data_IF_875001108062
#
_entry.id   IF_875001108062
#
_cell.length_a   1.000
_cell.length_b   1.000
_cell.length_c   1.000
_cell.angle_alpha   90.00
_cell.angle_beta   90.00
_cell.angle_gamma   90.00
#
_symmetry.space_group_name_H-M   'P 1'
#
loop_
_entity.id
_entity.type
_entity.pdbx_description
1 polymer ?
#
# COMPACT_ATOMS: atom_id res chain seq x y z
N UNK A 1 -13.08 25.65 4.26
CA UNK A 1 -13.86 24.06 4.08
C UNK A 1 -13.38 22.72 5.21
N UNK A 2 -13.85 22.99 6.81
CA UNK A 2 -13.82 22.33 7.31
C UNK A 2 -15.38 21.19 7.55
N UNK A 3 -16.34 21.22 6.74
CA UNK A 3 -17.67 21.20 6.23
C UNK A 3 -17.54 20.14 5.39
N UNK A 4 -17.19 20.66 4.30
CA UNK A 4 -16.77 19.79 3.25
C UNK A 4 -15.52 18.47 3.61
N UNK A 5 -14.75 18.80 4.36
CA UNK A 5 -14.05 17.89 4.91
C UNK A 5 -14.46 16.57 5.76
N UNK A 6 -15.86 17.39 6.69
CA UNK A 6 -16.26 16.15 7.76
C UNK A 6 -17.19 15.44 6.71
N UNK A 7 -17.64 16.21 5.61
CA UNK A 7 -19.09 15.53 5.44
C UNK A 7 -18.28 14.67 4.20
N UNK A 8 -17.21 14.55 3.55
CA UNK A 8 -16.63 13.65 2.91
C UNK A 8 -15.82 12.64 3.41
N UNK A 9 -15.24 12.61 4.91
CA UNK A 9 -15.25 11.91 5.63
C UNK A 9 -16.20 10.51 6.02
N UNK A 10 -17.30 11.46 6.12
CA UNK A 10 -18.74 10.98 6.39
C UNK A 10 -19.42 10.26 5.08
N UNK A 11 -19.11 10.81 3.95
CA UNK A 11 -19.59 10.42 2.67
C UNK A 11 -18.85 8.75 2.52
N UNK A 12 -17.79 9.17 2.82
CA UNK A 12 -16.30 8.52 2.67
C UNK A 12 -16.50 6.54 3.64
N UNK A 13 -16.95 7.54 5.08
CA UNK A 13 -17.17 6.47 5.97
C UNK A 13 -18.50 5.01 5.64
N UNK A 14 -18.99 5.56 4.97
CA UNK A 14 -20.33 4.70 4.44
C UNK A 14 -19.97 3.55 3.32
N UNK A 15 -19.10 4.13 2.31
CA UNK A 15 -19.24 3.33 1.06
C UNK A 15 -17.85 2.25 1.42
N UNK A 16 -17.05 2.54 2.38
CA UNK A 16 -15.95 1.83 2.49
C UNK A 16 -15.25 0.66 2.75
N UNK A 17 -16.16 -0.22 3.56
CA UNK A 17 -15.70 -1.70 3.63
C UNK A 17 -16.20 -2.42 2.88
N UNK A 18 -15.75 -2.71 1.94
CA UNK A 18 -15.72 -3.87 1.03
C UNK A 18 -17.27 -4.89 0.37
N UNK A 19 -17.82 -3.72 0.25
CA UNK A 19 -19.48 -4.03 0.24
C UNK A 19 -20.11 -4.29 1.67
N UNK A 20 -19.88 -4.21 2.46
CA UNK A 20 -20.64 -4.10 3.74
C UNK A 20 -21.29 -3.19 3.90
N UNK A 21 -22.94 -3.29 4.12
CA UNK A 21 -23.61 -2.44 4.27
C UNK A 21 -23.53 -2.24 6.16
N UNK A 22 -23.60 -0.45 6.40
CA UNK A 22 -23.86 -0.57 7.77
C UNK A 22 -24.65 0.72 7.91
N UNK A 23 -25.98 1.03 7.24
CA UNK A 23 -26.83 2.12 7.43
C UNK A 23 -27.18 1.73 8.52
N UNK A 24 -27.84 0.57 8.77
CA UNK A 24 -28.55 -0.27 10.28
C UNK A 24 -27.87 0.12 11.64
N UNK A 25 -26.45 0.44 11.45
CA UNK A 25 -25.34 0.33 12.74
C UNK A 25 -25.45 1.43 13.37
N UNK A 26 -24.91 1.40 14.73
CA UNK A 26 -24.79 2.57 15.20
C UNK A 26 -23.22 3.40 14.99
N UNK A 27 -23.40 4.82 14.82
CA UNK A 27 -22.17 5.55 14.78
C UNK A 27 -20.52 4.66 15.52
N UNK A 28 -21.00 4.16 16.59
CA UNK A 28 -19.79 3.49 17.15
C UNK A 28 -19.68 2.43 17.03
N UNK A 29 -20.46 1.53 16.69
CA UNK A 29 -20.01 0.35 16.26
C UNK A 29 -19.17 0.47 14.40
N UNK A 30 -19.94 1.01 13.80
CA UNK A 30 -19.64 1.67 12.69
C UNK A 30 -17.78 2.47 12.67
N UNK A 31 -18.06 3.24 13.35
CA UNK A 31 -16.79 3.10 13.61
C UNK A 31 -15.25 2.13 14.12
N UNK A 32 -15.99 1.15 14.86
CA UNK A 32 -15.20 0.51 15.36
C UNK A 32 -14.47 -0.72 14.54
N UNK A 33 -15.94 -0.95 13.15
CA UNK A 33 -15.85 -1.55 12.09
C UNK A 33 -14.74 -1.04 11.18
N UNK A 34 -14.50 -0.11 10.92
CA UNK A 34 -13.59 0.43 10.14
C UNK A 34 -12.06 0.90 10.59
N UNK A 35 -12.07 1.35 12.07
CA UNK A 35 -10.69 1.11 12.52
C UNK A 35 -9.83 -0.18 12.49
N UNK A 36 -10.78 -1.37 12.70
CA UNK A 36 -10.61 -2.67 12.25
C UNK A 36 -10.55 -3.22 11.04
N UNK A 37 -10.41 -2.89 10.18
CA UNK A 37 -10.88 -2.89 8.52
C UNK A 37 -9.05 -2.17 8.15
N UNK A 38 -9.17 -1.19 8.90
CA UNK A 38 -7.92 -0.27 8.38
C UNK A 38 -6.99 -0.95 9.25
N UNK A 39 -6.86 -1.53 10.36
CA UNK A 39 -6.12 -2.09 10.50
C UNK A 39 -5.18 -3.46 10.37
N UNK A 40 -6.44 -3.73 9.92
CA UNK A 40 -6.17 -5.37 8.88
C UNK A 40 -5.94 -5.04 7.54
N UNK A 41 -6.01 -4.10 6.87
CA UNK A 41 -5.22 -3.68 5.21
C UNK A 41 -3.66 -2.78 6.16
N UNK A 42 -3.81 -2.25 6.94
CA UNK A 42 -2.26 -2.05 7.04
C UNK A 42 -1.13 -3.64 7.41
N UNK A 43 -2.26 -4.25 8.17
CA UNK A 43 -0.90 -5.90 8.40
C UNK A 43 -0.91 -6.49 7.37
N UNK A 44 -2.11 -6.50 6.14
CA UNK A 44 -1.67 -6.86 4.60
C UNK A 44 -0.55 -5.67 4.00
N UNK A 45 -0.91 -5.10 4.25
CA UNK A 45 0.09 -3.92 3.52
C UNK A 45 1.64 -4.26 4.37
N UNK A 46 1.92 -4.06 5.78
CA UNK A 46 2.90 -4.76 6.11
C UNK A 46 3.44 -6.22 5.27
N UNK A 47 3.21 -7.06 5.31
CA UNK A 47 2.97 -8.28 4.90
C UNK A 47 3.68 -8.37 3.88
N UNK A 48 2.97 -7.77 3.07
CA UNK A 48 3.20 -7.78 1.49
C UNK A 48 4.87 -6.71 1.18
N UNK A 49 4.80 -5.22 2.00
CA UNK A 49 5.84 -4.77 2.03
C UNK A 49 7.29 -5.83 2.46
N UNK A 50 6.95 -6.73 3.32
CA UNK A 50 8.19 -7.92 3.46
C UNK A 50 8.19 -8.60 2.84
N UNK A 51 7.55 -8.95 1.97
CA UNK A 51 7.79 -9.92 0.75
C UNK A 51 8.36 -9.28 -0.24
N UNK A 52 7.85 -8.05 -0.75
CA UNK A 52 8.73 -6.77 -1.98
C UNK A 52 9.95 -6.49 -1.83
N UNK A 53 10.59 -6.12 -0.32
CA UNK A 53 11.78 -5.96 0.23
C UNK A 53 12.78 -6.77 -0.49
N UNK A 54 12.89 -8.02 -0.31
CA UNK A 54 14.56 -9.01 -1.15
C UNK A 54 13.73 -9.49 -2.30
N UNK A 55 12.69 -8.99 -3.21
CA UNK A 55 12.32 -9.17 -4.47
C UNK A 55 13.56 -7.87 -4.80
N UNK A 56 12.72 -6.61 -4.38
CA UNK A 56 14.07 -5.37 -5.20
C UNK A 56 15.55 -5.39 -4.90
N UNK A 57 15.78 -6.29 -3.26
CA UNK A 57 17.01 -6.13 -2.87
C UNK A 57 18.35 -6.44 -3.97
N UNK A 58 17.83 -7.68 -4.46
CA UNK A 58 17.99 -8.96 -6.07
C UNK A 58 18.87 -7.84 -7.20
N UNK A 59 17.88 -6.51 -7.05
CA UNK A 59 18.53 -5.24 -8.03
C UNK A 59 18.90 -4.47 -7.37
N UNK A 60 19.40 -4.53 -6.27
CA UNK A 60 20.64 -3.38 -5.23
C UNK A 60 20.26 -2.04 -5.05
N UNK A 61 18.48 -1.68 -5.75
CA UNK A 61 17.81 -0.98 -5.58
C UNK A 61 17.46 -0.74 -4.45
N UNK A 62 17.61 -1.15 -3.24
CA UNK A 62 16.76 -1.11 -1.82
C UNK A 62 17.70 -0.71 -0.74
N UNK A 63 17.27 0.56 -0.51
CA UNK A 63 18.36 1.28 0.59
C UNK A 63 17.82 0.84 2.01
N UNK A 64 19.12 0.75 3.09
CA UNK A 64 18.94 0.29 4.49
C UNK A 64 17.49 0.93 4.80
N UNK A 65 16.91 0.34 5.81
CA UNK A 65 15.71 0.70 6.77
C UNK A 65 14.20 0.68 5.52
N UNK A 66 14.14 0.05 4.28
CA UNK A 66 13.32 -0.01 3.49
C UNK A 66 11.39 0.00 3.69
N UNK A 67 11.37 -0.67 4.61
CA UNK A 67 10.16 -0.70 5.11
C UNK A 67 9.68 0.47 6.27
N UNK A 68 9.10 1.54 5.86
CA UNK A 68 8.72 2.81 6.62
C UNK A 68 6.92 3.05 6.71
N UNK A 69 6.44 3.49 7.69
CA UNK A 69 5.49 4.24 7.57
C UNK A 69 5.30 5.80 7.82
N UNK A 70 4.25 6.14 6.37
CA UNK A 70 3.88 7.67 6.76
C UNK A 70 2.49 7.73 6.02
N UNK A 71 2.39 9.08 6.62
CA UNK A 71 0.83 9.14 6.17
C UNK A 71 0.64 9.75 4.97
N UNK A 72 0.92 9.21 4.01
CA UNK A 72 0.81 9.23 2.70
C UNK A 72 -0.57 9.17 2.36
N UNK A 73 -1.48 10.51 1.57
CA UNK A 73 -2.96 10.06 1.56
C UNK A 73 -3.21 9.43 0.39
N UNK A 74 -2.41 8.89 -0.50
CA UNK A 74 -2.59 7.49 -1.35
C UNK A 74 -2.35 6.42 -0.38
N UNK A 75 -2.13 5.87 0.47
CA UNK A 75 -2.08 4.82 1.42
C UNK A 75 -3.07 5.09 2.39
N UNK A 76 -4.19 5.45 2.56
CA UNK A 76 -5.10 5.51 3.62
C UNK A 76 -6.48 4.73 2.92
N UNK A 77 -6.46 4.08 2.06
CA UNK A 77 -7.74 3.20 1.61
C UNK A 77 -7.44 2.48 2.71
N UNK A 78 -8.77 2.36 3.35
CA UNK A 78 -9.40 1.61 4.85
C UNK A 78 -9.58 -0.03 4.36
N UNK A 79 -10.03 -0.31 3.35
CA UNK A 79 -9.89 -1.97 3.51
C UNK A 79 -9.16 -2.31 2.10
N UNK A 80 -7.88 -1.63 1.47
CA UNK A 80 -7.40 -2.14 0.58
C UNK A 80 -5.62 -1.46 0.48
N UNK A 81 -5.25 -2.78 1.43
CA UNK A 81 -3.90 -3.16 0.91
C UNK A 81 -3.22 -2.23 0.40
N UNK A 82 -1.94 -1.41 0.79
CA UNK A 82 -1.38 0.04 -0.02
C UNK A 82 -0.03 0.43 0.31
N UNK A 83 0.71 0.17 -0.52
CA UNK A 83 2.39 0.37 -0.09
C UNK A 83 2.85 1.78 -1.25
N UNK A 84 3.79 2.34 -1.50
CA UNK A 84 4.41 3.14 -2.01
C UNK A 84 5.91 2.75 -2.23
N UNK A 85 6.41 2.77 -3.55
CA UNK A 85 7.69 1.91 -3.72
C UNK A 85 9.02 3.03 -4.63
N UNK A 86 9.47 3.49 -3.81
CA UNK A 86 10.74 4.27 -3.80
C UNK A 86 11.62 3.52 -4.60
N UNK A 87 12.39 3.53 -5.80
CA UNK A 87 12.83 2.82 -6.69
C UNK A 87 14.08 3.46 -7.02
N UNK A 88 14.46 4.42 -6.41
CA UNK A 88 15.99 5.31 -6.62
C UNK A 88 15.84 6.59 -6.56
N UNK A 89 17.09 7.34 -6.67
CA UNK A 89 16.48 8.78 -7.03
C UNK A 89 17.20 8.81 -8.50
N UNK A 90 16.92 9.77 -9.11
CA UNK A 90 17.40 10.51 -10.62
C UNK A 90 18.05 11.41 -10.00
N UNK A 91 18.60 11.51 -9.13
CA UNK A 91 19.95 12.36 -9.06
C UNK A 91 21.21 11.79 -8.77
N UNK A 92 20.82 10.41 -8.46
CA UNK A 92 21.93 9.31 -8.22
C UNK A 92 22.30 9.10 -9.74
N UNK A 93 23.24 9.18 -10.55
CA UNK A 93 23.72 8.43 -11.70
C UNK A 93 23.93 6.96 -11.67
N UNK A 94 23.87 6.17 -10.43
CA UNK A 94 23.34 4.89 -10.93
C UNK A 94 22.27 4.66 -10.76
N UNK A 95 21.40 4.73 -9.95
CA UNK A 95 19.79 4.57 -9.71
C UNK A 95 19.22 5.13 -11.17
N UNK A 96 19.12 6.67 -11.87
CA UNK A 96 18.95 7.12 -12.78
C UNK A 96 19.28 6.03 -14.25
N UNK A 97 20.55 5.75 -14.46
CA UNK A 97 20.81 4.63 -15.80
C UNK A 97 19.93 3.22 -15.42
N UNK A 98 19.55 2.94 -14.21
CA UNK A 98 18.80 1.93 -14.30
C UNK A 98 17.24 2.33 -14.28
N UNK A 99 16.84 3.18 -13.58
CA UNK A 99 15.41 4.06 -13.63
C UNK A 99 15.19 4.36 -15.30
N UNK A 100 16.35 4.80 -16.29
CA UNK A 100 15.64 5.83 -17.34
C UNK A 100 16.23 4.49 -18.62
N UNK A 101 16.51 2.92 -18.44
CA UNK A 101 16.99 2.06 -18.89
C UNK A 101 15.24 0.94 -19.16
N UNK A 102 15.35 0.60 -20.43
CA UNK A 102 13.95 -0.15 -20.31
C UNK A 102 14.58 -1.79 -20.05
N UNK A 103 15.78 -2.08 -20.29
CA UNK A 103 15.98 -3.64 -19.17
C UNK A 103 15.97 -3.35 -17.57
N UNK A 104 16.12 -2.32 -17.09
CA UNK A 104 15.99 -2.20 -16.00
C UNK A 104 14.82 -1.83 -15.29
N UNK A 105 14.32 -0.89 -16.18
CA UNK A 105 12.46 -0.95 -15.56
C UNK A 105 11.67 -2.24 -15.90
N UNK A 106 12.15 -3.08 -16.96
CA UNK A 106 11.52 -4.34 -17.09
C UNK A 106 11.78 -5.01 -15.91
N UNK A 107 13.29 -5.17 -15.13
CA UNK A 107 13.62 -6.02 -14.41
C UNK A 107 12.77 -5.51 -12.84
N UNK A 108 12.79 -4.45 -12.64
CA UNK A 108 12.10 -3.56 -11.81
C UNK A 108 10.51 -4.13 -11.46
N UNK A 109 9.91 -4.14 -12.67
CA UNK A 109 8.26 -4.50 -12.57
C UNK A 109 8.39 -6.20 -12.63
N UNK A 110 9.45 -6.85 -12.98
CA UNK A 110 8.87 -8.19 -12.67
C UNK A 110 9.37 -8.61 -11.44
N UNK A 111 10.21 -7.77 -10.63
CA UNK A 111 10.22 -7.93 -9.27
C UNK A 111 9.32 -7.73 -8.78
N UNK A 112 8.47 -6.28 -8.75
CA UNK A 112 7.30 -6.65 -8.24
C UNK A 112 6.15 -7.22 -8.60
N UNK A 113 5.93 -7.75 -9.91
CA UNK A 113 5.17 -8.49 -10.03
C UNK A 113 5.28 -10.10 -9.09
N UNK A 114 6.80 -10.47 -9.17
CA UNK A 114 6.79 -11.78 -7.77
C UNK A 114 6.40 -11.62 -6.97
N UNK A 115 6.80 -10.49 -6.13
CA UNK A 115 6.17 -10.21 -5.31
C UNK A 115 4.99 -10.08 -4.29
N UNK A 116 4.13 -9.87 -5.76
CA UNK A 116 2.28 -9.49 -5.74
C UNK A 116 2.27 -11.21 -6.14
N UNK A 117 2.63 -11.77 -6.45
CA UNK A 117 1.92 -13.49 -6.92
C UNK A 117 2.38 -14.11 -5.73
N UNK A 118 3.70 -13.85 -4.86
CA UNK A 118 3.95 -14.37 -3.85
C UNK A 118 3.17 -13.92 -3.18
N UNK A 119 2.73 -13.04 -2.42
CA UNK A 119 1.63 -12.47 -1.58
C UNK A 119 0.45 -13.49 -1.71
N UNK A 120 0.00 -13.44 -2.80
CA UNK A 120 -1.29 -13.69 -3.33
C UNK A 120 -0.99 -15.41 -3.09
N UNK A 121 -0.22 -16.00 -3.25
CA UNK A 121 0.40 -17.81 -3.24
C UNK A 121 0.23 -17.85 -1.37
N UNK A 122 0.64 -17.34 -0.42
CA UNK A 122 0.97 -17.27 0.43
C UNK A 122 -0.45 -17.12 1.63
N UNK A 123 -1.51 -16.23 0.72
CA UNK A 123 -2.87 -15.88 1.38
C UNK A 123 -3.70 -17.22 1.12
N UNK A 124 -3.64 -17.24 0.15
CA UNK A 124 -4.64 -19.03 -0.33
C UNK A 124 -4.67 -20.10 -0.56
N UNK A 125 -3.11 -20.28 -0.16
CA UNK A 125 -2.76 -21.79 0.60
C UNK A 125 -2.30 -21.85 1.66
#
# INVERSE_FOLDING_TARGET
>A
DREDDALARKENRVDIIAGVDLTGESDEVTSILIDLAQRESMNYSATFANMLVPELAKRNVVRRNAHRFAGFRVLKAPDIPSVLIELGYLSNRQDEKILLSKKGQAALAQSIARAVDRYFESRFY
#
